data_IF_878310156703
#
_entry.id   IF_878310156703
#
_cell.length_a   1.000
_cell.length_b   1.000
_cell.length_c   1.000
_cell.angle_alpha   90.00
_cell.angle_beta   90.00
_cell.angle_gamma   90.00
#
_symmetry.space_group_name_H-M   'P 1'
#
loop_
_entity.id
_entity.type
_entity.pdbx_description
1 polymer ?
#
# COMPACT_ATOMS: atom_id res chain seq x y z
N UNK A 1 46.48 -10.85 -50.96
CA UNK A 1 46.54 -11.62 -49.85
C UNK A 1 46.71 -9.94 -49.20
N UNK A 2 45.91 -9.73 -48.28
CA UNK A 2 46.09 -8.78 -47.65
C UNK A 2 46.43 -9.02 -45.96
N UNK A 3 47.68 -9.33 -45.08
CA UNK A 3 47.82 -9.77 -43.84
C UNK A 3 47.18 -8.86 -42.67
N UNK A 4 46.19 -9.43 -42.49
CA UNK A 4 45.87 -8.81 -40.70
C UNK A 4 46.65 -9.18 -39.87
N UNK A 5 47.07 -7.92 -39.74
CA UNK A 5 48.39 -7.59 -38.10
C UNK A 5 47.87 -8.58 -36.70
N UNK A 6 48.60 -9.65 -36.60
CA UNK A 6 48.55 -10.09 -35.30
C UNK A 6 48.38 -9.09 -33.72
N UNK A 7 48.81 -7.95 -33.90
CA UNK A 7 48.59 -7.16 -33.43
C UNK A 7 47.16 -6.81 -33.29
N UNK A 8 46.57 -6.80 -34.63
CA UNK A 8 44.79 -6.47 -34.34
C UNK A 8 44.24 -6.84 -33.41
N UNK A 9 44.56 -8.12 -33.84
CA UNK A 9 43.53 -9.41 -33.26
C UNK A 9 43.79 -9.77 -31.73
N UNK A 10 44.98 -9.36 -30.95
CA UNK A 10 45.10 -9.45 -29.78
C UNK A 10 44.71 -7.89 -29.03
N UNK A 11 44.43 -6.65 -29.72
CA UNK A 11 43.90 -5.75 -29.11
C UNK A 11 42.78 -5.86 -29.48
N UNK A 12 41.64 -6.73 -29.97
CA UNK A 12 40.29 -6.99 -30.33
C UNK A 12 39.90 -7.87 -29.12
N UNK A 13 40.63 -9.00 -28.72
CA UNK A 13 40.55 -9.71 -27.36
C UNK A 13 40.46 -9.18 -26.47
N UNK A 14 41.64 -8.00 -26.16
CA UNK A 14 41.72 -7.56 -24.83
C UNK A 14 40.70 -6.34 -24.41
N UNK A 15 40.04 -6.33 -26.00
CA UNK A 15 38.55 -4.85 -25.23
C UNK A 15 37.71 -5.43 -25.22
N UNK A 16 37.42 -7.07 -25.72
CA UNK A 16 35.95 -7.56 -25.45
C UNK A 16 36.13 -8.70 -23.93
N UNK A 17 37.60 -8.59 -23.58
CA UNK A 17 37.84 -8.94 -22.36
C UNK A 17 37.58 -7.98 -21.10
N UNK A 18 37.43 -7.01 -21.30
CA UNK A 18 37.24 -5.45 -21.10
C UNK A 18 35.72 -5.12 -20.41
N UNK A 19 34.67 -5.62 -21.52
CA UNK A 19 33.77 -5.25 -21.98
C UNK A 19 32.55 -6.51 -20.95
N UNK A 20 33.17 -7.45 -20.32
CA UNK A 20 32.46 -8.33 -19.56
C UNK A 20 32.97 -8.70 -17.81
N UNK A 21 33.61 -7.80 -17.81
CA UNK A 21 34.22 -8.25 -15.86
C UNK A 21 34.67 -7.06 -15.20
N UNK A 22 33.80 -6.64 -14.44
CA UNK A 22 34.41 -5.65 -13.21
C UNK A 22 34.51 -4.03 -13.79
N UNK A 23 33.36 -3.42 -13.01
CA UNK A 23 33.34 -3.32 -11.34
C UNK A 23 31.82 -3.59 -10.78
N UNK A 24 31.64 -4.54 -9.68
CA UNK A 24 30.36 -4.14 -8.95
C UNK A 24 29.97 -2.57 -9.12
N UNK A 25 29.80 -2.12 -9.66
CA UNK A 25 28.95 -0.88 -8.85
C UNK A 25 28.64 -0.97 -7.18
N UNK A 26 29.39 -0.99 -6.43
CA UNK A 26 29.38 -1.21 -5.06
C UNK A 26 28.11 -0.56 -4.63
N UNK A 27 27.22 -0.76 -4.52
CA UNK A 27 25.54 0.04 -5.03
C UNK A 27 25.70 0.98 -3.53
N UNK A 28 25.99 2.24 -4.05
CA UNK A 28 25.84 3.20 -2.27
C UNK A 28 25.55 3.30 -1.55
N UNK A 29 24.30 2.74 -2.09
CA UNK A 29 22.79 1.95 -0.92
C UNK A 29 23.11 1.47 -0.26
N UNK A 30 23.32 1.80 0.98
CA UNK A 30 23.44 0.75 1.70
C UNK A 30 21.84 -0.40 1.87
N UNK A 31 22.02 -0.71 0.88
CA UNK A 31 20.74 -2.14 0.60
C UNK A 31 21.42 -3.55 1.50
N UNK A 32 21.14 -3.43 2.71
CA UNK A 32 21.52 -4.55 3.55
C UNK A 32 20.33 -5.05 3.35
N UNK A 33 20.13 -6.63 3.13
CA UNK A 33 19.14 -7.88 3.74
C UNK A 33 18.89 -7.56 5.24
N UNK A 34 17.38 -6.97 4.93
CA UNK A 34 16.86 -7.17 6.49
C UNK A 34 16.76 -8.43 6.87
N UNK A 35 17.90 -8.22 8.60
CA UNK A 35 18.53 -9.41 9.28
C UNK A 35 17.42 -9.73 9.83
N UNK A 36 15.90 -9.31 9.61
CA UNK A 36 14.68 -10.02 10.10
C UNK A 36 14.33 -11.43 8.93
N UNK A 37 14.60 -10.62 7.79
CA UNK A 37 14.01 -11.10 6.14
C UNK A 37 15.63 -11.86 5.48
N UNK A 38 16.21 -12.30 6.54
CA UNK A 38 17.99 -12.89 6.26
C UNK A 38 17.54 -13.82 5.71
N UNK A 39 18.48 -14.30 4.53
CA UNK A 39 18.25 -16.01 3.90
C UNK A 39 18.51 -17.40 5.29
N UNK A 40 19.36 -17.08 6.27
CA UNK A 40 19.27 -17.84 7.15
C UNK A 40 17.58 -18.06 8.32
N UNK A 41 17.25 -17.14 8.36
CA UNK A 41 15.97 -16.97 9.25
C UNK A 41 14.72 -17.45 8.06
N UNK A 42 15.29 -17.25 6.80
CA UNK A 42 13.94 -17.83 5.53
C UNK A 42 14.30 -19.39 5.40
N UNK A 43 15.06 -20.13 6.03
CA UNK A 43 15.14 -21.34 6.47
C UNK A 43 16.61 -22.10 5.88
N UNK A 44 17.29 -21.26 5.93
CA UNK A 44 18.55 -22.07 5.50
C UNK A 44 19.25 -22.31 4.26
N UNK A 45 18.16 -22.10 3.79
CA UNK A 45 18.84 -22.37 1.68
C UNK A 45 19.79 -22.20 2.05
N UNK A 46 21.25 -23.29 1.57
CA UNK A 46 21.84 -22.87 0.72
C UNK A 46 21.69 -22.56 -0.55
N UNK A 47 21.95 -21.03 -0.65
CA UNK A 47 21.27 -20.58 -1.96
C UNK A 47 22.32 -21.22 -3.50
N UNK A 48 21.14 -22.28 -3.93
CA UNK A 48 22.01 -22.97 -5.10
C UNK A 48 22.53 -22.22 -5.73
N UNK A 49 23.50 -22.87 -6.34
CA UNK A 49 24.73 -22.13 -7.40
C UNK A 49 24.31 -21.97 -8.37
N UNK A 50 24.48 -20.78 -9.21
CA UNK A 50 24.12 -20.59 -10.21
C UNK A 50 24.13 -21.63 -11.65
N UNK A 51 24.91 -22.79 -11.27
CA UNK A 51 24.55 -24.11 -12.26
C UNK A 51 23.97 -25.07 -12.13
N UNK A 52 23.30 -24.50 -10.50
CA UNK A 52 22.51 -25.95 -9.92
C UNK A 52 20.80 -25.25 -10.54
N UNK A 53 20.55 -23.93 -10.17
CA UNK A 53 19.59 -23.23 -10.50
C UNK A 53 19.43 -23.45 -12.62
N UNK A 54 20.44 -23.37 -13.25
CA UNK A 54 20.22 -24.00 -14.54
C UNK A 54 19.47 -25.56 -15.09
N UNK A 55 19.56 -26.15 -13.55
CA UNK A 55 19.63 -27.41 -13.88
C UNK A 55 17.89 -27.40 -13.13
N UNK A 56 17.56 -26.88 -12.32
CA UNK A 56 16.73 -26.97 -11.56
C UNK A 56 15.39 -26.00 -12.83
N UNK A 57 14.50 -27.20 -13.44
CA UNK A 57 13.94 -26.80 -14.56
C UNK A 57 12.15 -27.07 -13.77
N UNK A 58 12.00 -27.38 -13.12
CA UNK A 58 10.64 -27.11 -12.30
C UNK A 58 10.91 -26.86 -10.58
N UNK A 59 9.95 -26.26 -9.68
CA UNK A 59 9.94 -25.94 -8.73
C UNK A 59 8.19 -27.12 -7.71
N UNK A 60 8.18 -27.37 -7.18
CA UNK A 60 6.56 -28.09 -6.37
C UNK A 60 6.56 -26.96 -5.76
N UNK A 61 5.70 -27.43 -5.21
CA UNK A 61 5.02 -26.29 -4.18
C UNK A 61 3.87 -27.30 -3.14
N UNK A 62 4.17 -27.47 -2.03
CA UNK A 62 3.28 -28.76 -0.65
C UNK A 62 1.38 -27.95 -1.39
N UNK A 63 1.71 -26.88 -1.91
CA UNK A 63 -0.07 -26.82 -2.57
C UNK A 63 0.05 -25.72 -3.31
N UNK A 64 -1.58 -25.19 -3.91
CA UNK A 64 -1.30 -24.39 -5.35
C UNK A 64 -2.17 -23.24 -4.25
N UNK A 65 -2.11 -21.82 -4.56
CA UNK A 65 -2.79 -20.86 -4.03
C UNK A 65 -3.99 -21.30 -4.84
N UNK A 66 -5.00 -20.76 -4.00
CA UNK A 66 -6.46 -20.58 -4.26
C UNK A 66 -6.41 -19.57 -5.12
N UNK A 67 -7.91 -19.08 -6.30
CA UNK A 67 -7.64 -18.12 -6.66
C UNK A 67 -9.11 -17.25 -6.27
N UNK A 68 -9.10 -16.04 -6.37
CA UNK A 68 -10.47 -15.29 -6.20
C UNK A 68 -10.03 -14.25 -6.50
N UNK A 69 -11.24 -13.10 -6.24
CA UNK A 69 -10.85 -11.66 -6.65
C UNK A 69 -10.04 -10.75 -5.37
N UNK A 70 -9.37 -9.77 -5.87
CA UNK A 70 -9.20 -8.96 -5.29
C UNK A 70 -9.80 -7.65 -4.28
N UNK A 71 -11.22 -8.26 -4.47
CA UNK A 71 -12.27 -7.31 -3.51
C UNK A 71 -12.22 -5.54 -3.82
N UNK A 72 -12.40 -5.77 -5.26
CA UNK A 72 -12.01 -4.13 -5.76
C UNK A 72 -12.74 -3.01 -4.90
N UNK A 73 -12.42 -1.75 -4.43
CA UNK A 73 -12.67 -1.15 -4.23
C UNK A 73 -13.71 -0.57 -4.65
N UNK A 74 -13.74 0.06 -5.87
CA UNK A 74 -14.72 0.34 -7.17
C UNK A 74 -16.00 -0.33 -6.56
N UNK A 75 -15.64 -1.66 -5.81
CA UNK A 75 -16.61 -2.47 -6.12
C UNK A 75 -17.64 -2.49 -4.59
N UNK A 76 -16.77 -1.66 -3.88
CA UNK A 76 -17.33 -1.41 -2.47
C UNK A 76 -16.63 -2.92 -1.57
N UNK A 77 -15.47 -3.48 -2.39
CA UNK A 77 -14.79 -4.17 -1.29
C UNK A 77 -15.55 -5.99 -0.93
N UNK A 78 -15.76 -6.06 0.60
CA UNK A 78 -16.44 -6.99 0.86
C UNK A 78 -17.67 -6.63 0.70
N UNK A 79 -18.41 -5.78 1.07
CA UNK A 79 -19.71 -5.21 0.87
C UNK A 79 -20.28 -5.25 -0.80
N UNK A 80 -19.04 -5.98 -1.35
CA UNK A 80 -19.80 -6.17 -2.96
C UNK A 80 -20.97 -7.32 -2.89
N UNK A 81 -21.82 -7.06 -3.62
CA UNK A 81 -23.38 -7.82 -3.79
C UNK A 81 -23.08 -8.73 -5.14
N UNK A 82 -23.79 -9.88 -5.07
CA UNK A 82 -23.71 -10.65 -6.39
C UNK A 82 -24.96 -10.10 -7.22
N UNK A 83 -25.67 -9.63 -6.48
CA UNK A 83 -27.22 -8.88 -7.36
C UNK A 83 -26.48 -6.82 -7.47
N UNK A 84 -26.96 -6.85 -8.71
CA UNK A 84 -26.37 -5.15 -8.90
C UNK A 84 -27.30 -4.89 -8.55
N UNK A 85 -27.22 -3.58 -7.64
CA UNK A 85 -28.42 -2.26 -7.01
C UNK A 85 -28.74 -1.56 -9.03
N UNK A 86 -29.53 -0.94 -9.11
CA UNK A 86 -30.07 -0.52 -10.20
C UNK A 86 -29.65 1.26 -9.97
N UNK A 87 -29.21 1.25 -8.24
CA UNK A 87 -28.43 2.77 -8.00
C UNK A 87 -27.54 2.80 -8.59
N UNK A 88 -26.57 4.28 -8.79
CA UNK A 88 -25.52 4.73 -9.18
C UNK A 88 -24.39 4.06 -7.35
N UNK A 89 -25.07 5.04 -6.48
CA UNK A 89 -24.45 4.49 -5.63
C UNK A 89 -25.08 3.47 -4.88
N UNK A 90 -26.19 3.28 -4.31
CA UNK A 90 -27.70 2.56 -3.62
C UNK A 90 -26.72 2.13 -1.70
N UNK A 91 -26.17 3.31 -1.37
CA UNK A 91 -25.94 3.16 0.29
C UNK A 91 -27.27 3.52 0.87
N UNK A 92 -27.91 3.78 0.56
CA UNK A 92 -28.97 3.70 1.75
C UNK A 92 -30.12 1.97 1.69
N UNK A 93 -30.01 1.86 0.40
CA UNK A 93 -30.83 0.93 -0.26
C UNK A 93 -30.23 -0.56 0.74
N UNK A 94 -28.64 -0.23 0.32
CA UNK A 94 -27.93 -1.60 0.68
C UNK A 94 -28.02 -1.79 2.42
N UNK A 95 -27.77 -0.94 3.17
CA UNK A 95 -28.18 -0.76 4.52
C UNK A 95 -29.38 -0.81 4.91
N UNK A 96 -30.44 -0.68 4.50
CA UNK A 96 -32.03 -1.24 4.51
C UNK A 96 -32.32 -2.76 4.68
N UNK A 97 -31.42 -3.23 3.44
CA UNK A 97 -31.82 -4.72 3.36
C UNK A 97 -30.89 -5.25 4.00
N UNK A 98 -29.77 -4.90 4.77
CA UNK A 98 -28.75 -5.42 5.70
C UNK A 98 -29.30 -5.45 6.89
N UNK A 99 -30.36 -4.14 7.37
CA UNK A 99 -31.30 -4.36 8.61
C UNK A 99 -32.63 -5.35 8.58
N UNK A 100 -32.76 -5.31 7.25
CA UNK A 100 -34.15 -6.05 7.08
C UNK A 100 -33.29 -7.91 7.08
N UNK A 101 -32.17 -8.08 6.48
CA UNK A 101 -32.10 -9.51 7.02
C UNK A 101 -31.13 -9.97 8.24
N UNK A 102 -31.46 -9.23 8.42
CA UNK A 102 -30.36 -9.18 10.31
C UNK A 102 -32.06 -10.04 10.94
N UNK A 103 -33.29 -9.95 10.56
CA UNK A 103 -34.74 -10.27 11.51
C UNK A 103 -35.16 -11.61 10.84
N UNK A 104 -34.25 -11.96 9.30
CA UNK A 104 -35.12 -13.08 8.41
C UNK A 104 -33.97 -14.26 9.56
N UNK A 105 -35.17 -15.37 9.45
CA UNK A 105 -35.08 -16.41 9.94
C UNK A 105 -34.04 -17.19 8.68
N UNK A 106 -34.16 -17.02 7.84
CA UNK A 106 -32.88 -17.71 6.13
C UNK A 106 -32.81 -16.56 5.65
N UNK A 107 -31.30 -16.63 5.84
CA UNK A 107 -30.68 -15.20 5.15
C UNK A 107 -30.67 -15.64 3.29
N UNK A 108 -30.67 -14.48 2.72
CA UNK A 108 -30.72 -14.50 1.49
C UNK A 108 -29.00 -15.14 1.10
N UNK A 109 -29.02 -15.67 0.25
CA UNK A 109 -27.66 -16.35 -0.05
C UNK A 109 -26.91 -15.51 -1.18
N UNK A 110 -27.29 -14.32 -1.44
CA UNK A 110 -26.89 -13.23 -2.22
C UNK A 110 -26.33 -11.99 -1.79
N UNK A 111 -26.39 -12.14 -0.40
CA UNK A 111 -25.82 -10.85 0.64
C UNK A 111 -23.92 -11.47 0.10
N UNK A 112 -23.98 -9.97 0.96
CA UNK A 112 -21.80 -9.84 0.16
C UNK A 112 -21.41 -10.47 1.59
N UNK A 113 -20.10 -11.28 1.25
CA UNK A 113 -19.45 -11.58 2.49
C UNK A 113 -19.40 -10.95 3.82
N UNK A 114 -19.36 -9.32 3.82
CA UNK A 114 -19.69 -8.45 4.81
C UNK A 114 -20.60 -8.36 5.12
N UNK A 115 -22.03 -8.33 4.79
CA UNK A 115 -23.36 -8.36 5.17
C UNK A 115 -23.29 -9.70 6.12
N UNK A 116 -23.11 -10.85 5.70
CA UNK A 116 -23.37 -11.58 6.21
C UNK A 116 -22.68 -11.84 7.15
N UNK A 117 -21.24 -11.62 7.83
CA UNK A 117 -20.36 -11.23 8.62
C UNK A 117 -21.04 -10.66 9.67
N UNK A 118 -21.50 -9.50 9.26
CA UNK A 118 -22.03 -8.60 10.68
C UNK A 118 -23.29 -8.88 10.75
N UNK A 119 -24.19 -9.95 10.08
CA UNK A 119 -25.23 -10.28 10.71
C UNK A 119 -24.93 -11.31 12.01
N UNK A 120 -23.87 -12.43 11.25
CA UNK A 120 -23.73 -13.30 11.77
C UNK A 120 -22.97 -13.24 13.32
N UNK A 121 -22.07 -11.87 13.31
CA UNK A 121 -21.55 -11.39 14.94
C UNK A 121 -22.58 -10.85 15.29
N UNK A 122 -23.74 -9.86 14.78
CA UNK A 122 -24.49 -9.24 15.93
C UNK A 122 -25.07 -10.34 16.04
N UNK A 123 -25.68 -11.78 15.45
CA UNK A 123 -26.38 -13.09 16.42
C UNK A 123 -25.40 -13.90 17.44
N UNK A 124 -24.49 -14.09 17.42
CA UNK A 124 -23.70 -14.65 17.68
C UNK A 124 -23.34 -14.07 19.13
N UNK A 125 -23.02 -12.47 19.20
CA UNK A 125 -22.78 -11.89 20.21
C UNK A 125 -24.33 -10.75 21.17
N UNK A 126 -25.54 -11.64 20.89
CA UNK A 126 -26.78 -10.73 21.22
C UNK A 126 -26.47 -9.49 20.69
N UNK A 127 -25.84 -8.77 19.74
CA UNK A 127 -26.03 -7.34 19.41
C UNK A 127 -27.46 -6.87 18.77
N UNK A 128 -27.96 -5.55 18.98
CA UNK A 128 -28.95 -5.54 18.90
C UNK A 128 -29.03 -4.37 17.91
N UNK A 129 -29.74 -4.10 17.01
CA UNK A 129 -29.59 -2.59 15.59
C UNK A 129 -30.27 -1.48 16.83
N UNK A 130 -30.43 -0.29 16.67
CA UNK A 130 -30.97 0.61 16.28
C UNK A 130 -31.46 1.34 15.25
N UNK A 131 -32.59 0.60 15.29
CA UNK A 131 -33.31 0.80 13.67
C UNK A 131 -34.09 1.68 13.71
N UNK A 132 -34.36 2.37 14.79
CA UNK A 132 -34.56 3.49 14.40
C UNK A 132 -33.68 4.83 14.11
N UNK A 133 -32.54 4.77 14.73
CA UNK A 133 -31.43 5.48 14.35
C UNK A 133 -30.98 5.15 13.33
N UNK A 134 -31.16 4.04 12.70
CA UNK A 134 -30.38 3.75 11.06
C UNK A 134 -31.45 3.79 10.12
N UNK A 135 -32.68 4.29 10.55
CA UNK A 135 -33.39 4.66 9.64
C UNK A 135 -33.45 5.83 9.42
N UNK A 136 -32.61 6.94 10.57
CA UNK A 136 -33.24 8.02 9.94
C UNK A 136 -31.64 8.54 9.38
N UNK A 137 -30.81 7.70 10.09
CA UNK A 137 -29.33 8.16 8.94
C UNK A 137 -29.54 7.24 7.22
N UNK A 138 -30.02 6.58 6.96
CA UNK A 138 -30.63 6.10 6.03
C UNK A 138 -31.31 6.80 4.73
N UNK A 139 -32.34 7.58 5.80
CA UNK A 139 -33.31 8.87 5.14
C UNK A 139 -32.62 9.80 4.55
N UNK A 140 -31.12 10.03 5.36
CA UNK A 140 -30.82 11.37 5.06
C UNK A 140 -29.81 10.50 3.86
N UNK A 141 -29.30 9.64 3.32
CA UNK A 141 -28.37 9.09 2.10
C UNK A 141 -29.39 8.36 1.28
N UNK A 142 -30.74 8.26 1.56
CA UNK A 142 -32.10 8.16 0.19
C UNK A 142 -31.71 9.35 -0.70
N UNK A 143 -31.87 10.36 0.17
CA UNK A 143 -31.97 11.79 -1.11
C UNK A 143 -30.31 11.76 -1.89
N UNK A 144 -29.03 11.49 -1.47
CA UNK A 144 -28.58 11.42 -2.34
C UNK A 144 -28.47 10.17 -3.85
N UNK A 145 -28.97 8.99 -3.51
CA UNK A 145 -29.06 7.98 -4.30
C UNK A 145 -30.49 9.05 -5.45
N UNK A 146 -31.70 9.84 -5.09
CA UNK A 146 -32.12 10.00 -5.65
C UNK A 146 -32.00 11.31 -6.64
N UNK A 147 -31.07 12.17 -6.40
CA UNK A 147 -30.37 13.74 -6.06
C UNK A 147 -29.06 12.90 -7.08
N UNK A 148 -28.65 11.93 -7.46
CA UNK A 148 -27.33 12.00 -8.03
C UNK A 148 -27.71 11.39 -9.81
N UNK A 149 -27.53 12.66 -10.53
CA UNK A 149 -27.35 12.61 -12.07
C UNK A 149 -25.92 12.74 -12.43
N UNK A 150 -25.57 11.44 -12.82
CA UNK A 150 -24.87 11.07 -13.65
C UNK A 150 -24.59 11.81 -15.47
N UNK A 151 -25.64 12.63 -15.44
CA UNK A 151 -25.17 13.08 -16.74
C UNK A 151 -25.08 14.75 -16.69
N UNK A 152 -25.13 15.16 -15.23
CA UNK A 152 -24.73 16.42 -14.44
C UNK A 152 -23.24 16.65 -14.54
N UNK A 153 -22.83 17.78 -14.60
CA UNK A 153 -21.40 18.72 -13.87
C UNK A 153 -20.53 17.31 -13.05
N UNK A 154 -19.43 16.78 -13.63
CA UNK A 154 -18.60 16.21 -12.99
C UNK A 154 -18.47 16.87 -11.10
N UNK A 155 -18.70 17.70 -11.32
CA UNK A 155 -18.48 18.65 -10.45
C UNK A 155 -19.43 18.38 -9.14
N UNK A 156 -20.85 18.90 -9.20
CA UNK A 156 -21.42 18.86 -8.91
C UNK A 156 -22.00 17.12 -8.88
N UNK A 157 -21.92 16.06 -9.24
CA UNK A 157 -22.15 14.76 -8.64
C UNK A 157 -20.73 14.20 -7.81
N UNK A 158 -19.31 14.55 -7.94
CA UNK A 158 -18.81 14.67 -6.91
C UNK A 158 -19.43 15.59 -5.65
N UNK A 159 -19.50 16.35 -5.86
CA UNK A 159 -19.90 17.21 -4.47
C UNK A 159 -20.94 17.07 -3.86
N UNK A 160 -21.90 15.98 -4.00
CA UNK A 160 -22.68 15.49 -3.43
C UNK A 160 -22.32 13.87 -2.93
N UNK A 161 -21.61 13.28 -3.85
CA UNK A 161 -20.82 12.07 -3.29
C UNK A 161 -20.28 12.35 -2.01
N UNK A 162 -19.40 14.04 -2.34
CA UNK A 162 -18.31 13.98 -0.98
C UNK A 162 -19.35 14.75 0.05
N UNK A 163 -20.03 15.17 0.20
CA UNK A 163 -21.00 15.22 0.80
C UNK A 163 -21.62 14.00 1.35
N UNK A 164 -22.11 12.92 1.15
CA UNK A 164 -22.63 11.56 1.50
C UNK A 164 -21.28 10.86 2.16
N UNK A 165 -19.89 11.23 1.85
CA UNK A 165 -18.84 10.59 1.96
C UNK A 165 -18.70 11.43 3.66
N UNK A 166 -18.73 12.33 3.37
CA UNK A 166 -18.12 13.24 4.66
C UNK A 166 -19.62 12.80 5.75
N UNK A 167 -20.60 12.67 5.89
CA UNK A 167 -21.59 12.31 7.07
C UNK A 167 -21.64 10.71 6.76
N UNK A 168 -21.43 9.85 6.26
CA UNK A 168 -21.09 8.76 6.25
C UNK A 168 -19.95 8.12 7.28
N UNK A 169 -18.97 9.23 6.95
CA UNK A 169 -18.01 8.94 7.76
C UNK A 169 -17.78 10.09 9.26
N UNK A 170 -18.50 11.10 9.20
CA UNK A 170 -19.11 11.48 10.60
C UNK A 170 -18.79 11.33 12.01
N UNK A 171 -17.78 11.56 12.82
CA UNK A 171 -17.83 11.36 14.23
C UNK A 171 -19.69 10.99 15.19
N UNK A 172 -20.83 11.67 14.44
CA UNK A 172 -21.98 11.80 14.88
C UNK A 172 -22.75 10.07 14.13
N UNK A 173 -21.77 9.27 13.22
CA UNK A 173 -22.67 8.64 12.30
C UNK A 173 -21.66 6.72 13.11
N UNK A 174 -20.57 7.63 13.96
CA UNK A 174 -19.77 6.66 14.61
C UNK A 174 -19.95 5.21 15.10
N UNK A 175 -21.26 5.33 15.57
CA UNK A 175 -22.23 4.14 16.45
C UNK A 175 -22.95 3.26 15.44
N UNK A 176 -23.47 4.18 13.70
CA UNK A 176 -24.00 3.36 12.19
C UNK A 176 -23.05 2.54 12.34
N UNK A 177 -22.00 3.43 12.04
CA UNK A 177 -20.82 1.86 11.65
C UNK A 177 -20.33 1.40 12.61
N UNK A 178 -20.05 0.97 13.77
CA UNK A 178 -19.82 0.20 14.39
C UNK A 178 -20.63 -0.98 14.51
N UNK A 179 -21.93 -1.04 13.98
CA UNK A 179 -22.97 -1.86 14.05
C UNK A 179 -22.95 -3.07 13.28
N UNK A 180 -22.37 -2.04 11.37
CA UNK A 180 -21.97 -2.73 10.34
C UNK A 180 -20.44 -2.55 9.90
N UNK A 181 -19.48 -3.11 10.79
CA UNK A 181 -17.93 -3.10 11.02
C UNK A 181 -17.47 -3.48 9.40
N UNK A 182 -17.91 -4.38 9.11
CA UNK A 182 -17.52 -5.16 8.01
C UNK A 182 -18.20 -4.25 6.69
N UNK A 183 -19.29 -4.41 6.78
CA UNK A 183 -19.88 -3.52 5.54
C UNK A 183 -19.28 -2.33 5.28
N UNK A 184 -19.08 -1.38 6.31
CA UNK A 184 -18.78 -0.03 6.31
C UNK A 184 -17.43 0.41 6.10
N UNK A 185 -16.75 -0.22 6.11
CA UNK A 185 -14.66 -0.15 5.89
C UNK A 185 -15.31 -0.60 4.33
N UNK A 186 -15.44 -0.90 3.36
CA UNK A 186 -15.94 -1.14 1.93
C UNK A 186 -16.60 0.03 1.41
N UNK A 187 -17.56 0.67 2.35
CA UNK A 187 -18.45 1.56 1.94
C UNK A 187 -17.97 2.88 2.15
N UNK A 188 -16.87 3.27 3.31
CA UNK A 188 -16.29 4.26 3.40
C UNK A 188 -14.90 4.36 2.98
N UNK A 189 -14.36 3.38 2.35
CA UNK A 189 -13.66 3.54 1.27
C UNK A 189 -13.73 3.42 -0.20
N UNK A 190 -14.88 3.33 -0.74
CA UNK A 190 -15.31 3.87 -1.88
C UNK A 190 -16.07 4.79 -2.26
N UNK A 191 -16.72 5.64 -0.77
CA UNK A 191 -17.18 6.79 -1.27
C UNK A 191 -16.07 7.89 -0.60
N UNK A 192 -15.23 8.01 -0.04
CA UNK A 192 -13.66 8.47 -0.39
C UNK A 192 -13.12 8.67 -1.66
N UNK A 193 -12.71 7.51 -2.07
CA UNK A 193 -12.05 7.19 -3.51
C UNK A 193 -12.86 7.93 -4.60
N UNK A 194 -13.99 7.47 -4.56
CA UNK A 194 -14.87 8.02 -5.43
C UNK A 194 -15.13 9.47 -5.43
N UNK A 195 -15.22 10.60 -4.65
CA UNK A 195 -15.61 11.58 -4.07
C UNK A 195 -14.06 12.44 -4.28
N UNK A 196 -12.98 11.85 -4.44
CA UNK A 196 -11.86 12.46 -4.07
C UNK A 196 -11.71 13.08 -5.36
N UNK A 197 -11.16 14.13 -5.96
CA UNK A 197 -11.38 15.02 -7.72
C UNK A 197 -9.91 14.01 -8.18
N UNK A 198 -8.75 13.72 -7.45
CA UNK A 198 -7.66 12.83 -8.05
C UNK A 198 -8.31 11.26 -8.93
N UNK A 199 -9.18 11.19 -8.31
CA UNK A 199 -9.20 9.91 -8.55
C UNK A 199 -10.78 9.32 -9.31
N UNK A 200 -10.51 8.54 -10.57
CA UNK A 200 -11.30 8.30 -11.85
C UNK A 200 -13.07 8.03 -11.28
N UNK A 201 -14.00 9.24 -11.26
CA UNK A 201 -15.41 9.05 -11.02
C UNK A 201 -16.05 7.82 -11.22
N UNK A 202 -16.39 7.06 -10.73
CA UNK A 202 -16.96 6.20 -11.18
C UNK A 202 -16.39 5.41 -12.35
N UNK A 203 -17.04 4.93 -13.33
CA UNK A 203 -16.53 4.49 -14.67
C UNK A 203 -16.70 5.80 -15.58
N UNK A 204 -16.43 6.98 -15.07
CA UNK A 204 -16.55 7.98 -15.89
C UNK A 204 -14.86 8.17 -16.78
N UNK A 205 -14.68 8.16 -17.94
CA UNK A 205 -13.17 8.53 -18.42
C UNK A 205 -12.81 10.04 -18.11
N UNK A 206 -11.72 10.10 -17.89
CA UNK A 206 -11.08 11.36 -17.83
C UNK A 206 -11.52 12.37 -16.68
N UNK A 207 -11.81 11.41 -16.02
CA UNK A 207 -12.77 12.28 -14.41
C UNK A 207 -11.43 12.01 -13.45
N UNK A 208 -10.19 11.49 -13.38
CA UNK A 208 -9.23 11.53 -12.39
C UNK A 208 -8.37 10.32 -13.08
N UNK A 209 -7.61 9.63 -12.02
CA UNK A 209 -6.47 8.24 -12.43
C UNK A 209 -7.50 7.18 -11.81
N UNK A 210 -7.40 6.41 -12.69
CA UNK A 210 -7.81 4.67 -12.24
C UNK A 210 -7.30 4.07 -11.28
N UNK A 211 -8.59 3.81 -9.87
CA UNK A 211 -8.35 3.45 -8.97
C UNK A 211 -8.69 2.11 -8.92
N UNK A 212 -9.41 1.55 -10.08
CA UNK A 212 -9.95 0.51 -10.05
C UNK A 212 -9.16 -1.01 -9.88
N UNK A 213 -7.74 -1.40 -9.83
CA UNK A 213 -6.93 -1.92 -9.08
C UNK A 213 -6.38 -1.80 -7.64
N UNK A 214 -7.38 -0.91 -6.86
CA UNK A 214 -7.28 -0.57 -5.54
C UNK A 214 -7.55 -1.97 -4.91
N UNK A 215 -7.79 -3.02 -4.36
CA UNK A 215 -8.32 -3.52 -3.11
C UNK A 215 -7.08 -4.16 -2.14
N UNK A 216 -7.76 -5.60 -1.52
CA UNK A 216 -7.40 -6.46 -0.76
C UNK A 216 -6.16 -7.45 -1.45
N UNK A 217 -5.74 -7.02 -2.28
CA UNK A 217 -4.61 -8.32 -2.89
C UNK A 217 -3.65 -8.31 -2.05
N UNK A 218 -3.43 -7.55 -0.73
CA UNK A 218 -1.96 -7.75 0.09
C UNK A 218 -2.94 -8.38 1.41
N UNK A 219 -4.25 -8.92 1.21
CA UNK A 219 -4.67 -9.75 1.86
C UNK A 219 -4.74 -11.32 1.23
N UNK A 220 -5.17 -11.42 0.11
CA UNK A 220 -5.89 -12.38 -0.32
C UNK A 220 -4.66 -13.16 -1.35
N UNK A 221 -3.37 -12.72 -1.05
CA UNK A 221 -2.68 -13.48 -1.88
C UNK A 221 -1.88 -14.47 -1.01
N UNK A 222 -1.42 -13.85 0.82
CA UNK A 222 -1.27 -14.78 1.72
C UNK A 222 -2.09 -15.94 1.89
N UNK A 223 -3.81 -14.88 2.22
CA UNK A 223 -4.09 -15.99 2.94
C UNK A 223 -4.84 -17.50 1.48
N UNK A 224 -4.23 -17.11 -0.10
CA UNK A 224 -4.60 -18.08 -0.76
C UNK A 224 -3.53 -19.09 -0.61
N UNK A 225 -2.51 -18.93 -0.12
CA UNK A 225 -1.06 -19.53 0.26
C UNK A 225 -1.14 -20.51 1.44
N UNK A 226 -1.54 -19.01 2.45
CA UNK A 226 -1.43 -19.91 4.16
C UNK A 226 -2.68 -20.89 4.48
N UNK A 227 -3.94 -20.15 3.79
CA UNK A 227 -5.17 -21.06 4.14
C UNK A 227 -5.64 -22.07 3.67
N UNK A 228 -6.35 -23.75 4.02
CA UNK A 228 -6.87 -24.45 3.29
C UNK A 228 -8.09 -23.99 1.95
N UNK A 229 -8.32 -23.85 0.86
CA UNK A 229 -9.02 -23.62 -0.04
C UNK A 229 -10.13 -24.03 0.49
N UNK A 230 -11.06 -23.18 0.55
CA UNK A 230 -12.61 -23.38 0.99
C UNK A 230 -13.06 -24.69 -0.14
N UNK A 231 -13.82 -25.56 0.29
CA UNK A 231 -13.93 -26.53 -0.96
C UNK A 231 -15.44 -27.11 -0.51
N UNK A 232 -16.13 -26.31 0.76
CA UNK A 232 -17.43 -26.25 0.44
C UNK A 232 -18.51 -25.37 1.03
N UNK A 233 -19.19 -24.73 0.88
CA UNK A 233 -20.51 -23.68 1.08
C UNK A 233 -20.60 -24.55 2.74
N UNK A 234 -20.96 -23.57 3.70
CA UNK A 234 -21.08 -23.89 5.21
C UNK A 234 -22.63 -23.23 5.24
N UNK A 235 -23.43 -24.43 6.04
CA UNK A 235 -24.72 -23.77 6.42
C UNK A 235 -24.60 -23.42 7.79
N UNK A 236 -24.28 -22.10 8.32
CA UNK A 236 -24.31 -21.70 9.65
C UNK A 236 -25.42 -21.74 10.65
N UNK A 237 -25.55 -22.45 11.39
CA UNK A 237 -27.17 -22.19 12.74
C UNK A 237 -26.83 -21.47 13.29
N UNK A 238 -28.14 -20.78 14.18
CA UNK A 238 -28.24 -19.48 15.66
C UNK A 238 -29.68 -20.22 15.76
N UNK A 239 -29.37 -20.90 16.64
CA UNK A 239 -31.32 -21.20 16.98
C UNK A 239 -31.78 -21.73 16.19
N UNK A 240 -33.14 -20.80 15.89
CA UNK A 240 -33.71 -21.08 14.39
C UNK A 240 -33.57 -20.39 13.20
N UNK A 241 -32.25 -19.88 13.52
CA UNK A 241 -31.56 -19.06 12.27
C UNK A 241 -30.59 -19.96 11.46
N UNK A 242 -30.16 -19.48 10.28
CA UNK A 242 -29.43 -20.17 9.43
C UNK A 242 -28.99 -19.15 7.96
N UNK A 243 -27.67 -18.92 8.06
CA UNK A 243 -27.09 -18.55 7.17
C UNK A 243 -26.06 -19.74 6.13
N UNK A 244 -26.44 -19.48 4.54
CA UNK A 244 -25.45 -20.30 3.72
C UNK A 244 -24.34 -19.24 3.61
N UNK A 245 -23.13 -19.19 3.88
CA UNK A 245 -21.58 -19.02 3.87
C UNK A 245 -20.98 -19.70 2.31
N UNK A 246 -20.75 -19.11 1.12
CA UNK A 246 -20.35 -19.78 0.27
C UNK A 246 -18.92 -19.80 0.10
N UNK A 247 -18.39 -20.54 -0.60
CA UNK A 247 -16.74 -21.11 -0.43
C UNK A 247 -16.10 -19.32 -1.06
N UNK A 248 -16.98 -18.87 -1.58
CA UNK A 248 -16.45 -17.11 -2.12
C UNK A 248 -17.08 -16.09 -0.91
N UNK A 249 -17.63 -16.53 0.26
CA UNK A 249 -17.81 -16.01 1.21
C UNK A 249 -16.50 -15.82 2.19
N UNK A 250 -16.20 -17.92 2.08
CA UNK A 250 -15.49 -17.72 3.37
C UNK A 250 -13.86 -16.82 2.63
N UNK A 251 -13.44 -17.60 1.32
CA UNK A 251 -12.37 -16.96 0.65
C UNK A 251 -12.30 -15.05 1.31
N UNK A 252 -13.34 -14.72 0.79
CA UNK A 252 -13.33 -13.12 1.28
C UNK A 252 -13.24 -12.96 2.61
N UNK A 253 -13.70 -13.40 3.55
CA UNK A 253 -13.61 -13.44 4.71
C UNK A 253 -12.41 -13.48 5.54
N UNK A 254 -11.36 -14.68 4.97
CA UNK A 254 -10.00 -15.08 5.32
C UNK A 254 -9.03 -14.03 4.14
N UNK A 255 -9.28 -13.39 3.17
CA UNK A 255 -8.51 -12.68 2.55
C UNK A 255 -8.51 -10.90 3.60
N UNK A 256 -9.85 -10.77 3.80
CA UNK A 256 -9.81 -9.49 4.88
C UNK A 256 -8.97 -10.17 6.26
N UNK A 257 -9.34 -10.64 6.80
CA UNK A 257 -8.44 -11.32 7.86
C UNK A 257 -7.36 -11.23 7.95
N UNK A 258 -6.63 -11.48 6.96
CA UNK A 258 -5.32 -11.66 6.52
C UNK A 258 -4.87 -10.02 6.02
N UNK A 259 -5.60 -9.20 5.52
CA UNK A 259 -5.35 -8.08 5.30
C UNK A 259 -5.32 -6.93 6.35
N UNK A 260 -6.00 -7.54 7.41
CA UNK A 260 -6.14 -6.74 8.51
C UNK A 260 -5.46 -7.33 9.88
N UNK A 261 -5.21 -8.36 9.41
CA UNK A 261 -4.42 -9.10 10.98
C UNK A 261 -3.32 -9.94 10.62
N UNK A 262 -2.68 -9.70 9.12
CA UNK A 262 -1.70 -10.79 8.49
C UNK A 262 -0.61 -10.86 9.99
N UNK A 263 0.08 -12.05 10.46
CA UNK A 263 0.54 -12.07 11.60
C UNK A 263 2.55 -11.71 11.28
N UNK A 264 2.25 -9.83 11.43
CA UNK A 264 3.69 -8.89 10.55
C UNK A 264 5.09 -9.81 10.76
N UNK A 265 5.03 -10.76 11.91
CA UNK A 265 6.42 -11.24 12.50
C UNK A 265 6.66 -12.46 11.36
N UNK A 266 5.88 -12.87 10.69
CA UNK A 266 5.81 -14.02 10.42
C UNK A 266 6.01 -13.81 8.66
N UNK A 267 5.87 -12.37 8.49
CA UNK A 267 6.17 -12.17 7.29
C UNK A 267 7.75 -11.91 6.69
N UNK A 268 7.94 -11.97 5.48
CA UNK A 268 9.48 -12.25 5.31
C UNK A 268 9.21 -10.77 3.80
N UNK A 269 9.49 -9.56 4.31
CA UNK A 269 9.79 -8.66 3.15
C UNK A 269 10.95 -8.86 2.60
N UNK A 270 11.26 -8.67 1.06
CA UNK A 270 12.25 -8.82 0.25
C UNK A 270 12.35 -7.72 -0.52
N UNK A 271 13.28 -6.71 -0.09
CA UNK A 271 13.35 -5.43 -0.55
C UNK A 271 12.95 -4.12 -0.09
N UNK A 272 13.51 -4.26 1.32
CA UNK A 272 13.01 -3.18 1.93
C UNK A 272 14.02 -2.17 1.67
N UNK A 273 13.58 -0.53 1.49
CA UNK A 273 14.66 0.11 1.86
C UNK A 273 14.64 1.31 3.02
N UNK A 274 15.50 0.67 3.94
CA UNK A 274 16.03 1.01 5.33
C UNK A 274 17.33 2.12 5.39
N UNK A 275 16.86 2.94 6.12
CA UNK A 275 17.86 4.20 6.42
C UNK A 275 18.50 4.06 7.71
N UNK A 276 17.38 3.85 9.09
CA UNK A 276 17.67 4.34 10.16
C UNK A 276 17.06 3.69 11.66
N UNK A 277 15.75 3.00 11.47
CA UNK A 277 15.21 2.38 12.35
C UNK A 277 14.96 1.14 12.24
N UNK A 278 16.14 -0.12 12.51
CA UNK A 278 16.37 -1.24 12.38
C UNK A 278 15.69 -1.70 13.67
N UNK A 279 15.29 -0.68 14.60
CA UNK A 279 14.83 -1.72 16.18
C UNK A 279 13.65 -1.11 16.38
N UNK A 280 12.65 -0.75 15.74
CA UNK A 280 11.48 -0.53 15.57
C UNK A 280 10.58 -0.96 13.83
N UNK A 281 10.86 -1.21 12.93
CA UNK A 281 10.72 -1.92 11.95
C UNK A 281 8.99 -1.29 11.59
N UNK A 282 8.10 -2.03 12.55
CA UNK A 282 6.88 -1.66 12.15
C UNK A 282 6.60 -0.51 13.15
N UNK A 283 7.24 0.72 13.51
CA UNK A 283 6.53 1.81 13.49
C UNK A 283 5.70 2.65 12.89
N UNK A 284 5.10 3.11 13.14
CA UNK A 284 4.26 4.26 12.20
C UNK A 284 5.00 5.30 11.59
N UNK A 285 5.10 5.24 10.18
CA UNK A 285 5.86 6.27 9.41
C UNK A 285 5.41 7.38 9.47
N UNK A 286 6.02 8.51 10.33
CA UNK A 286 5.64 9.49 10.58
C UNK A 286 5.01 10.40 8.88
N UNK A 287 4.14 10.98 9.01
CA UNK A 287 3.35 11.37 7.98
C UNK A 287 3.45 13.12 7.73
N UNK A 288 2.51 14.02 6.40
CA UNK A 288 2.05 14.38 6.78
C UNK A 288 -0.06 14.70 7.01
N UNK A 289 -0.67 15.53 7.04
CA UNK A 289 -2.04 15.33 6.74
C UNK A 289 -2.64 14.71 5.67
N UNK A 290 -1.76 14.75 4.82
CA UNK A 290 -2.45 14.10 3.26
C UNK A 290 -1.81 12.67 3.48
N UNK A 291 -1.68 11.86 4.86
CA UNK A 291 -0.90 10.14 4.49
C UNK A 291 0.44 10.40 3.95
N UNK A 292 0.84 11.25 3.24
CA UNK A 292 2.39 11.09 2.72
C UNK A 292 3.63 10.51 3.81
N UNK A 293 4.02 9.96 3.88
CA UNK A 293 5.48 9.88 4.55
C UNK A 293 6.76 10.75 4.35
N UNK A 294 7.17 11.44 5.27
CA UNK A 294 8.25 12.12 5.04
C UNK A 294 9.28 11.29 4.89
N UNK A 295 10.93 11.64 4.30
CA UNK A 295 12.20 11.07 4.42
C UNK A 295 13.08 11.26 6.01
N UNK A 296 12.75 12.05 6.22
CA UNK A 296 13.53 12.55 7.44
C UNK A 296 12.75 13.88 7.76
N UNK A 297 14.06 14.41 8.67
CA UNK A 297 13.58 15.82 9.99
C UNK A 297 14.79 16.23 9.84
N UNK A 298 14.90 17.44 9.78
CA UNK A 298 16.13 18.27 10.13
C UNK A 298 15.35 18.84 11.48
N UNK A 299 16.49 18.95 11.88
CA UNK A 299 16.80 19.35 13.97
C UNK A 299 17.39 20.53 13.96
N UNK A 300 16.84 21.47 15.07
CA UNK A 300 17.09 22.79 14.46
C UNK A 300 16.78 23.65 16.25
N UNK A 301 17.58 22.55 17.14
CA UNK A 301 17.03 23.66 18.82
C UNK A 301 16.10 22.26 18.63
N UNK A 302 15.28 22.97 19.32
CA UNK A 302 13.93 22.07 19.49
C UNK A 302 12.87 21.66 18.12
N UNK A 303 13.40 22.46 17.02
CA UNK A 303 12.21 23.07 16.29
C UNK A 303 13.10 21.08 15.09
N UNK A 304 11.56 20.60 15.05
CA UNK A 304 12.02 19.39 14.13
C UNK A 304 11.21 19.57 13.02
N UNK A 305 11.47 19.78 11.50
CA UNK A 305 11.32 20.20 10.13
C UNK A 305 11.45 19.20 9.20
N UNK A 306 10.08 18.30 8.67
CA UNK A 306 9.87 17.41 8.09
C UNK A 306 10.56 17.71 6.79
N UNK A 307 11.04 16.34 5.84
CA UNK A 307 10.57 16.55 4.33
C UNK A 307 11.11 15.45 3.66
N UNK A 308 10.41 16.10 2.33
CA UNK A 308 10.22 15.02 0.74
C UNK A 308 11.27 15.40 0.06
N UNK A 309 11.87 13.73 -0.22
CA UNK A 309 12.59 13.76 -1.77
C UNK A 309 11.92 13.98 -2.81
N UNK A 310 12.17 15.27 -3.64
CA UNK A 310 11.65 14.96 -5.04
C UNK A 310 11.76 14.03 -6.37
N UNK A 311 13.55 13.58 -6.05
CA UNK A 311 13.46 12.70 -6.96
C UNK A 311 14.71 11.79 -6.53
N UNK A 312 14.59 10.55 -7.11
CA UNK A 312 15.68 9.71 -7.35
C UNK A 312 17.11 9.72 -7.83
N UNK A 313 17.87 10.50 -6.72
CA UNK A 313 19.47 10.83 -7.01
C UNK A 313 19.84 11.05 -7.95
N UNK A 314 20.32 12.40 -7.87
CA UNK A 314 21.68 12.74 -8.98
C UNK A 314 22.67 11.87 -8.85
N UNK A 315 22.80 10.61 -9.41
CA UNK A 315 23.89 10.27 -9.93
C UNK A 315 24.83 11.34 -10.97
N UNK A 316 25.49 12.08 -10.31
CA UNK A 316 26.26 12.85 -10.88
C UNK A 316 28.13 11.62 -11.12
N UNK A 317 28.28 11.38 -12.00
CA UNK A 317 29.12 10.01 -11.91
C UNK A 317 30.66 10.03 -10.81
N UNK A 318 30.69 11.85 -10.35
CA UNK A 318 31.72 12.31 -10.32
C UNK A 318 31.85 12.80 -8.82
N UNK A 319 30.93 12.36 -7.96
CA UNK A 319 30.66 12.49 -6.71
C UNK A 319 31.63 11.47 -5.56
N UNK A 320 32.43 10.35 -5.80
CA UNK A 320 32.99 8.80 -5.59
C UNK A 320 32.75 9.22 -3.44
N UNK A 321 31.79 9.68 -3.11
CA UNK A 321 31.37 8.84 -1.71
C UNK A 321 30.31 10.50 -1.57
N UNK A 322 29.17 10.69 -1.55
CA UNK A 322 28.64 11.31 -1.45
C UNK A 322 27.22 11.58 -2.17
N UNK A 323 25.64 11.73 -1.69
CA UNK A 323 24.61 11.77 -2.17
C UNK A 323 23.97 12.77 -2.04
N UNK A 324 23.43 13.39 -2.76
CA UNK A 324 22.27 14.67 -2.79
C UNK A 324 21.38 14.32 -3.31
N UNK A 325 19.96 14.77 -2.03
CA UNK A 325 18.87 14.52 -1.89
C UNK A 325 18.18 16.07 -2.13
N UNK A 326 17.59 16.19 -3.50
CA UNK A 326 16.38 17.28 -3.47
C UNK A 326 15.77 17.54 -2.56
N UNK A 327 15.24 18.15 -1.55
CA UNK A 327 14.62 17.67 -0.35
C UNK A 327 13.08 18.99 -0.62
N UNK A 328 12.06 19.06 -0.05
CA UNK A 328 11.08 19.92 0.22
C UNK A 328 10.14 19.83 1.13
N UNK A 329 10.03 21.15 2.13
CA UNK A 329 9.30 21.10 3.23
C UNK A 329 7.64 20.61 3.73
N UNK A 330 7.80 20.85 2.15
CA UNK A 330 5.99 20.01 1.98
C UNK A 330 5.84 19.18 0.48
N UNK A 331 4.95 17.99 0.57
CA UNK A 331 4.34 17.18 -0.26
C UNK A 331 3.92 17.73 -1.35
N UNK A 332 3.79 18.61 -2.04
CA UNK A 332 3.41 19.59 -3.13
C UNK A 332 4.50 20.49 -3.60
N UNK A 333 5.49 21.12 -2.80
CA UNK A 333 6.08 22.20 -3.28
C UNK A 333 7.60 21.59 -3.82
N UNK A 334 8.03 22.51 -4.39
CA UNK A 334 9.08 22.33 -5.27
C UNK A 334 10.47 21.78 -4.99
N UNK A 335 11.87 21.73 -4.95
CA UNK A 335 12.56 21.92 -4.01
C UNK A 335 13.46 23.27 -3.77
N UNK A 336 12.94 22.92 -2.59
CA UNK A 336 13.48 23.67 -1.29
C UNK A 336 14.91 24.02 -1.01
N UNK A 337 15.55 22.58 -0.98
CA UNK A 337 17.16 22.86 -0.76
C UNK A 337 17.48 21.56 -1.47
N UNK A 338 19.07 21.20 -1.25
CA UNK A 338 19.95 19.87 -1.65
C UNK A 338 20.68 19.80 -0.26
N UNK A 339 20.50 18.53 -0.02
CA UNK A 339 21.06 17.84 1.23
C UNK A 339 22.26 16.86 0.50
N UNK A 340 23.00 16.84 1.32
CA UNK A 340 24.36 16.32 0.56
C UNK A 340 24.67 15.50 2.32
N UNK A 341 24.60 14.21 2.06
CA UNK A 341 24.80 12.95 2.80
C UNK A 341 26.48 12.44 2.37
N UNK A 342 27.29 12.31 3.18
CA UNK A 342 28.02 11.80 2.86
C UNK A 342 28.63 11.46 3.78
N UNK A 343 29.43 9.95 3.96
CA UNK A 343 29.87 8.93 5.08
C UNK A 343 31.67 8.72 5.00
N UNK A 344 31.66 8.86 6.48
CA UNK A 344 33.36 8.38 6.44
C UNK A 344 33.42 8.01 7.83
N UNK A 345 34.06 6.68 7.62
CA UNK A 345 34.40 5.65 8.57
C UNK A 345 33.00 5.34 9.53
N UNK A 346 31.66 5.18 8.42
CA UNK A 346 30.84 4.91 8.53
C UNK A 346 29.35 5.78 9.38
N UNK A 347 30.11 6.96 10.04
CA UNK A 347 29.41 8.14 10.35
C UNK A 347 28.81 9.00 9.02
N UNK A 348 27.94 8.90 8.84
CA UNK A 348 26.95 9.68 8.27
C UNK A 348 27.45 11.41 8.45
N UNK A 349 27.53 12.26 7.70
CA UNK A 349 27.62 13.88 7.89
C UNK A 349 26.57 14.03 6.84
N UNK A 350 26.07 15.51 7.31
CA UNK A 350 24.84 15.75 6.39
C UNK A 350 25.45 18.02 5.92
N UNK A 351 25.29 18.19 4.82
CA UNK A 351 25.30 19.65 5.03
C UNK A 351 24.06 19.87 3.61
N UNK A 352 23.37 20.99 4.12
CA UNK A 352 22.60 21.77 3.48
C UNK A 352 22.70 23.12 2.85
N UNK A 353 22.15 22.96 1.69
CA UNK A 353 22.47 24.24 0.94
C UNK A 353 20.96 24.88 -0.10
N UNK A 354 20.61 26.16 -0.72
CA UNK A 354 19.70 26.26 -1.25
C UNK A 354 19.76 25.70 -2.60
N UNK A 355 21.11 25.86 -3.19
CA UNK A 355 21.32 25.36 -4.52
C UNK A 355 21.84 23.97 -5.32
N UNK A 356 21.99 23.60 -6.14
CA UNK A 356 22.84 22.46 -6.31
C UNK A 356 24.24 22.88 -6.23
N UNK A 357 24.53 23.70 -7.17
CA UNK A 357 26.30 24.50 -7.54
C UNK A 357 26.63 25.22 -6.38
N UNK A 358 26.11 25.37 -4.68
CA UNK A 358 26.78 25.29 -3.46
C UNK A 358 26.81 24.19 -2.72
N UNK A 359 26.61 22.92 -3.32
CA UNK A 359 26.60 21.45 -2.43
C UNK A 359 28.01 21.05 -3.46
N UNK A 360 27.68 21.55 -4.73
CA UNK A 360 28.97 21.08 -5.95
C UNK A 360 30.07 21.61 -5.35
N UNK A 361 29.93 23.38 -5.22
CA UNK A 361 31.12 23.89 -4.97
C UNK A 361 31.51 23.58 -3.79
N UNK A 362 31.03 23.04 -2.63
CA UNK A 362 31.62 22.47 -1.50
C UNK A 362 32.34 21.56 -1.55
N UNK A 363 31.68 20.43 -2.22
CA UNK A 363 32.20 18.95 -2.30
C UNK A 363 33.69 19.31 -3.31
N UNK A 364 33.77 19.98 -4.02
CA UNK A 364 34.69 20.11 -4.55
C UNK A 364 36.27 20.75 -4.56
N UNK A 365 36.02 21.93 -3.77
CA UNK A 365 36.96 22.80 -3.01
C UNK A 365 36.72 23.09 -1.47
N UNK A 366 35.96 22.54 -0.80
CA UNK A 366 36.15 22.54 0.13
C UNK A 366 35.12 24.60 0.90
N UNK A 367 34.27 24.86 -0.40
CA UNK A 367 33.51 26.24 -0.73
C UNK A 367 32.31 26.17 0.44
N UNK A 368 32.21 26.95 1.57
CA UNK A 368 31.34 26.77 2.65
C UNK A 368 29.83 27.93 2.22
N UNK A 369 30.03 28.76 1.68
CA UNK A 369 29.25 29.63 1.22
C UNK A 369 27.86 28.77 0.79
N UNK A 370 27.09 29.73 1.45
CA UNK A 370 25.86 29.09 1.27
C UNK A 370 25.66 27.63 2.07
N UNK A 371 26.42 27.15 2.81
CA UNK A 371 26.79 25.74 3.25
C UNK A 371 25.99 26.02 4.86
N UNK A 372 24.76 25.50 5.19
CA UNK A 372 24.75 24.68 6.62
C UNK A 372 25.49 23.17 6.98
N UNK A 373 26.06 23.21 7.91
CA UNK A 373 26.51 21.83 8.79
C UNK A 373 25.34 21.31 9.59
N UNK A 374 24.88 20.11 8.93
CA UNK A 374 23.29 19.36 9.55
C UNK A 374 24.21 17.95 10.21
N UNK A 375 25.38 17.65 10.00
CA UNK A 375 26.36 16.47 10.72
C UNK A 375 25.62 15.61 11.58
N UNK A 376 24.67 16.23 13.08
CA UNK A 376 24.36 16.11 14.26
C UNK A 376 22.54 16.07 14.17
N UNK A 377 21.86 16.78 13.07
CA UNK A 377 20.97 17.84 13.32
C UNK A 377 19.85 17.34 11.78
N UNK A 378 20.28 15.57 11.16
CA UNK A 378 19.32 15.01 10.22
C UNK A 378 18.78 13.80 10.96
N UNK A 379 17.58 13.40 10.55
CA UNK A 379 17.21 12.38 11.27
C UNK A 379 16.62 11.88 9.97
N UNK A 380 17.27 11.13 9.26
CA UNK A 380 16.44 10.12 8.19
C UNK A 380 15.45 9.00 8.54
N UNK A 381 14.23 8.82 8.06
CA UNK A 381 13.29 8.09 8.40
C UNK A 381 13.41 6.90 7.41
N UNK A 382 13.52 5.37 7.92
CA UNK A 382 13.66 4.53 7.10
C UNK A 382 12.74 3.53 7.83
N UNK A 383 11.59 2.22 7.20
CA UNK A 383 11.72 1.84 5.95
C UNK A 383 10.60 2.19 5.03
N UNK A 384 10.95 2.00 3.29
CA UNK A 384 9.74 2.08 2.46
C UNK A 384 9.76 1.00 1.78
N UNK A 385 8.49 0.34 1.97
CA UNK A 385 7.95 -0.85 0.90
C UNK A 385 7.95 -0.31 -0.70
N UNK A 386 8.65 -0.90 -1.07
CA UNK A 386 8.65 0.13 -2.61
C UNK A 386 8.01 -0.52 -3.49
N UNK A 387 7.11 -1.42 -2.86
CA UNK A 387 6.06 -2.08 -3.35
C UNK A 387 5.66 -3.10 -2.72
N UNK A 388 4.38 -3.65 -2.65
CA UNK A 388 4.06 -4.96 -1.72
C UNK A 388 3.66 -5.76 -2.50
N UNK A 389 5.32 -6.49 -2.66
CA UNK A 389 5.20 -7.50 -3.43
C UNK A 389 5.77 -8.39 -1.54
N UNK A 390 5.07 -8.43 -0.92
CA UNK A 390 5.51 -9.54 0.51
C UNK A 390 5.65 -10.97 0.13
N UNK A 391 7.05 -10.95 0.49
CA UNK A 391 6.86 -13.04 0.16
C UNK A 391 6.79 -13.38 1.40
N UNK A 392 5.57 -14.57 1.84
CA UNK A 392 5.29 -15.26 2.48
C UNK A 392 5.32 -16.36 2.36
N UNK A 393 7.13 -16.79 3.71
CA UNK A 393 7.17 -18.37 3.18
C UNK A 393 5.88 -18.95 4.81
N UNK A 394 5.42 -20.25 4.14
CA UNK A 394 4.77 -21.18 4.42
C UNK A 394 5.84 -22.06 4.98
#
# INVERSE_FOLDING_TARGET
MKYISMVSMVLASSLLSMSCSRSEAVSETKEGIDLNSSFSQLGGFESLTYQELIKTTKVETGGLPWTDTYWPLTEKGLSRRWSKSDKPIGLAEFFATQTEQNKAQTLDPNLSPADKYDILYRWRHNKVLNETANAETMKTWESLDTELDLSAELSVSRALVKTTSNNFRSATNADFRKQFPMSSDGWASYLYYTSADQYMFLDQEDSGEDWSWMGSCHGWAPAAFMAETPKHAVLAKFDDRQVLVTEGDIRGLLTKSWADHSPSKEQYFVGRRCETNLADPEGEIPSDQNGRGYYGQIIRGEAKTPFFVKSEKFGMASISSGRIYPISYTSEGGVDAYLLETSKSNQKSYVIAKSLDAVIAYRQSGDRTGIEDLSSNVEMFGCWDVNPATMHLA
#
